data_IF_235253094240
#
_entry.id   IF_235253094240
#
_cell.length_a   1.000
_cell.length_b   1.000
_cell.length_c   1.000
_cell.angle_alpha   90.00
_cell.angle_beta   90.00
_cell.angle_gamma   90.00
#
_symmetry.space_group_name_H-M   'P 1'
#
loop_
_entity.id
_entity.type
_entity.pdbx_description
1 polymer ?
#
# COMPACT_ATOMS: atom_id res chain seq x y z
N UNK A 1 -22.44 -9.00 22.90
CA UNK A 1 -22.10 -8.02 22.06
C UNK A 1 -20.80 -8.22 21.10
N UNK A 2 -20.81 -9.06 20.27
CA UNK A 2 -19.46 -9.41 19.18
C UNK A 2 -19.14 -7.74 18.98
N UNK A 3 -17.91 -7.74 19.53
CA UNK A 3 -17.13 -6.57 18.97
C UNK A 3 -17.01 -6.45 17.78
N UNK A 4 -17.34 -5.56 16.48
CA UNK A 4 -17.47 -5.28 15.30
C UNK A 4 -16.11 -5.05 14.82
N UNK A 5 -15.04 -6.16 14.27
CA UNK A 5 -13.69 -5.46 13.47
C UNK A 5 -14.26 -4.37 12.67
N UNK A 6 -13.44 -3.15 12.89
CA UNK A 6 -13.61 -2.24 11.85
C UNK A 6 -12.38 -2.60 10.59
N UNK A 7 -12.74 -2.82 9.64
CA UNK A 7 -11.77 -3.02 8.37
C UNK A 7 -11.45 -1.74 7.73
N UNK A 8 -10.32 -1.26 7.79
CA UNK A 8 -9.69 0.11 7.35
C UNK A 8 -9.19 0.25 5.77
N UNK A 9 -8.39 -1.16 5.55
CA UNK A 9 -7.90 -1.55 4.06
C UNK A 9 -9.40 -1.79 3.09
N UNK A 10 -9.29 -1.86 1.79
CA UNK A 10 -9.99 -2.52 0.79
C UNK A 10 -9.67 -3.99 0.92
N UNK A 11 -10.72 -4.45 0.70
CA UNK A 11 -10.70 -6.18 1.13
C UNK A 11 -10.00 -6.81 0.07
N UNK A 12 -10.16 -6.35 -0.88
CA UNK A 12 -9.43 -7.06 -2.07
C UNK A 12 -8.01 -6.30 -2.44
N UNK A 13 -7.60 -5.59 -1.62
CA UNK A 13 -6.27 -4.69 -1.48
C UNK A 13 -5.09 -5.98 -2.07
N UNK A 14 -5.30 -6.76 -1.05
CA UNK A 14 -3.77 -8.04 -1.63
C UNK A 14 -4.21 -8.53 -2.54
N UNK A 15 -5.49 -9.26 -3.14
CA UNK A 15 -5.28 -8.94 -4.65
C UNK A 15 -4.50 -8.37 -5.96
N UNK A 16 -5.12 -7.23 -5.65
CA UNK A 16 -4.45 -6.18 -6.21
C UNK A 16 -2.92 -6.20 -6.13
N UNK A 17 -2.43 -6.22 -4.76
CA UNK A 17 -0.71 -6.11 -5.28
C UNK A 17 -0.51 -7.55 -6.06
N UNK A 18 -0.79 -8.60 -5.67
CA UNK A 18 -0.65 -9.92 -6.46
C UNK A 18 -0.91 -9.66 -8.25
N UNK A 19 -2.29 -9.00 -8.59
CA UNK A 19 -2.32 -9.01 -9.75
C UNK A 19 -1.14 -7.88 -10.28
N UNK A 20 -0.85 -6.83 -9.73
CA UNK A 20 0.33 -5.99 -9.79
C UNK A 20 1.66 -6.55 -10.54
N UNK A 21 1.81 -7.60 -9.39
CA UNK A 21 3.08 -8.31 -9.39
C UNK A 21 3.18 -9.31 -10.97
N UNK A 22 1.70 -9.43 -10.96
CA UNK A 22 1.87 -10.11 -11.89
C UNK A 22 2.17 -9.60 -13.16
N UNK A 23 1.52 -8.75 -13.64
CA UNK A 23 1.08 -7.54 -14.54
C UNK A 23 2.78 -7.27 -14.29
N UNK A 24 3.47 -7.00 -13.48
CA UNK A 24 4.97 -7.02 -13.46
C UNK A 24 5.87 -7.48 -13.98
N UNK A 25 5.88 -8.82 -13.63
CA UNK A 25 6.60 -9.78 -14.28
C UNK A 25 6.73 -10.22 -16.01
N UNK A 26 5.39 -9.82 -16.07
CA UNK A 26 4.61 -10.08 -17.56
C UNK A 26 5.27 -8.59 -18.31
N UNK A 27 4.99 -7.47 -17.80
CA UNK A 27 5.65 -6.57 -18.39
C UNK A 27 7.00 -6.45 -18.32
N UNK A 28 7.79 -6.97 -17.69
CA UNK A 28 9.39 -7.21 -17.50
C UNK A 28 9.86 -8.31 -18.30
N UNK A 29 8.99 -9.31 -18.99
CA UNK A 29 9.59 -10.22 -19.63
C UNK A 29 9.44 -9.51 -21.06
N UNK A 30 8.16 -9.01 -21.74
CA UNK A 30 7.95 -8.32 -22.51
C UNK A 30 9.29 -7.51 -23.36
N UNK A 31 8.93 -6.45 -21.65
CA UNK A 31 10.55 -5.32 -22.03
C UNK A 31 11.39 -6.65 -22.43
N UNK A 32 12.19 -7.48 -21.61
CA UNK A 32 13.16 -7.76 -21.82
C UNK A 32 13.58 -8.27 -23.47
N UNK A 33 12.61 -9.14 -23.84
CA UNK A 33 12.21 -9.65 -25.37
C UNK A 33 12.79 -8.16 -26.16
N UNK A 34 11.69 -7.22 -26.05
CA UNK A 34 11.90 -6.28 -27.05
C UNK A 34 13.55 -5.48 -26.73
N UNK A 35 13.82 -5.31 -25.79
CA UNK A 35 15.14 -5.12 -25.08
C UNK A 35 16.57 -5.65 -26.55
N UNK A 36 16.11 -6.70 -26.08
CA UNK A 36 17.12 -8.04 -26.37
C UNK A 36 17.17 -7.62 -28.36
N UNK A 37 16.04 -7.13 -28.59
CA UNK A 37 15.99 -7.70 -30.38
C UNK A 37 16.42 -5.76 -30.80
N UNK A 38 16.11 -4.91 -29.72
CA UNK A 38 16.70 -3.32 -30.02
C UNK A 38 18.13 -3.58 -30.71
N UNK A 39 18.05 -3.01 -31.99
CA UNK A 39 19.74 -2.57 -31.99
C UNK A 39 19.48 -0.96 -31.78
N UNK A 40 20.38 -0.39 -31.06
CA UNK A 40 21.17 0.60 -30.27
C UNK A 40 21.21 1.93 -31.23
N UNK A 41 20.96 2.16 -32.12
CA UNK A 41 21.26 3.54 -33.14
C UNK A 41 19.86 4.44 -32.55
N UNK A 42 19.27 3.98 -31.77
CA UNK A 42 18.17 4.96 -31.22
C UNK A 42 18.34 5.24 -29.44
N UNK A 43 19.68 5.97 -29.28
CA UNK A 43 19.96 6.10 -27.81
C UNK A 43 18.95 6.84 -26.90
N UNK A 44 18.11 7.53 -27.14
CA UNK A 44 16.96 8.46 -26.62
C UNK A 44 16.02 7.75 -26.31
N UNK A 45 15.65 6.89 -27.44
CA UNK A 45 14.41 5.80 -27.23
C UNK A 45 14.41 4.67 -26.09
N UNK A 46 15.43 3.90 -26.51
CA UNK A 46 16.05 3.41 -25.37
C UNK A 46 15.88 3.57 -24.30
N UNK A 47 17.21 5.00 -23.88
CA UNK A 47 16.91 5.19 -22.99
C UNK A 47 15.73 5.25 -21.88
N UNK A 48 14.93 6.07 -22.28
CA UNK A 48 13.11 6.35 -21.91
C UNK A 48 12.55 5.10 -21.65
N UNK A 49 12.41 4.02 -22.46
CA UNK A 49 12.40 2.78 -22.25
C UNK A 49 12.97 2.05 -21.18
N UNK A 50 13.98 2.31 -20.69
CA UNK A 50 14.58 1.89 -19.73
C UNK A 50 14.16 2.75 -18.28
N UNK A 51 14.22 3.46 -17.87
CA UNK A 51 13.58 4.95 -17.36
C UNK A 51 11.82 4.42 -16.73
N UNK A 52 11.21 4.19 -17.65
CA UNK A 52 10.09 3.62 -17.50
C UNK A 52 9.78 2.10 -17.10
N UNK A 53 10.63 1.16 -17.31
CA UNK A 53 10.93 0.05 -16.80
C UNK A 53 10.86 0.06 -15.12
N UNK A 54 12.01 0.84 -15.19
CA UNK A 54 12.79 1.30 -13.72
C UNK A 54 11.80 1.84 -13.03
N UNK A 55 10.68 2.89 -13.64
CA UNK A 55 9.97 3.45 -12.34
C UNK A 55 8.68 2.90 -12.46
N UNK A 56 8.22 1.90 -13.17
CA UNK A 56 7.37 0.83 -12.67
C UNK A 56 7.67 -0.08 -11.84
N UNK A 57 8.71 -0.97 -12.05
CA UNK A 57 9.70 -1.57 -10.82
C UNK A 57 9.63 -1.04 -9.54
N UNK A 58 10.14 0.12 -9.66
CA UNK A 58 10.25 0.65 -8.17
C UNK A 58 8.90 0.98 -7.46
N UNK A 59 7.35 1.12 -8.44
CA UNK A 59 6.22 1.62 -7.67
C UNK A 59 5.31 -0.32 -7.50
N UNK A 60 6.08 -1.19 -8.00
CA UNK A 60 6.01 -2.75 -7.25
C UNK A 60 6.39 -2.45 -6.29
N UNK A 61 7.86 -2.37 -5.81
CA UNK A 61 8.24 -2.75 -5.05
C UNK A 61 7.87 -1.61 -3.81
N UNK A 62 7.67 -0.91 -3.62
CA UNK A 62 7.17 0.55 -2.91
C UNK A 62 5.66 -0.53 -2.70
N UNK A 63 4.70 -1.10 -3.26
CA UNK A 63 3.58 -1.55 -2.78
C UNK A 63 3.93 -2.83 -1.91
N UNK A 64 4.54 -3.29 -2.35
CA UNK A 64 5.42 -4.82 -1.62
C UNK A 64 5.37 -4.46 -0.07
N UNK A 65 6.35 -3.23 0.05
CA UNK A 65 7.45 -3.13 1.27
C UNK A 65 6.42 -2.50 1.88
N UNK A 66 5.07 -1.51 1.50
CA UNK A 66 4.45 -0.65 2.47
C UNK A 66 3.39 -1.29 2.32
N UNK A 67 2.66 -1.63 1.09
CA UNK A 67 1.11 -1.86 1.51
C UNK A 67 0.79 -2.74 2.55
N UNK A 68 -0.57 -2.60 3.36
CA UNK A 68 -0.99 -3.53 4.49
C UNK A 68 -2.30 -3.62 4.35
N UNK A 69 -2.74 -4.59 5.10
CA UNK A 69 -4.31 -4.92 5.60
C UNK A 69 -4.01 -4.35 6.88
N UNK A 70 -5.25 -3.57 7.24
CA UNK A 70 -5.83 -2.43 8.64
C UNK A 70 -6.92 -2.92 8.89
N UNK A 71 -7.13 -2.92 10.53
CA UNK A 71 -8.30 -3.26 10.93
C UNK A 71 -7.99 -2.42 12.29
N UNK A 72 -9.28 -2.17 12.46
CA UNK A 72 -9.56 -1.52 14.19
C UNK A 72 -10.02 -2.92 14.95
N UNK A 73 -9.18 -3.47 16.08
CA UNK A 73 -10.26 -4.33 16.42
C UNK A 73 -10.10 -4.12 18.08
N UNK A 74 -10.81 -3.67 18.94
CA UNK A 74 -11.19 -3.40 20.00
C UNK A 74 -10.51 -1.30 20.34
N UNK A 75 -9.59 -1.72 21.07
CA UNK A 75 -8.77 -0.50 21.53
C UNK A 75 -7.36 -0.37 20.50
N UNK A 76 -7.19 -1.00 19.81
CA UNK A 76 -6.01 -1.63 18.42
C UNK A 76 -6.00 -1.33 17.54
N UNK A 77 -4.92 -1.08 16.62
CA UNK A 77 -4.55 -0.84 15.18
C UNK A 77 -3.80 -2.06 14.62
N UNK A 78 -4.08 -3.12 14.24
CA UNK A 78 -3.74 -4.15 13.67
C UNK A 78 -3.28 -3.94 11.79
N UNK A 79 -2.09 -4.19 11.73
CA UNK A 79 -1.77 -3.88 10.70
C UNK A 79 -0.97 -4.96 10.34
N UNK A 80 -0.59 -5.85 9.12
CA UNK A 80 -0.21 -6.81 8.37
C UNK A 80 -0.36 -6.81 7.02
N UNK A 81 1.45 -6.54 6.67
CA UNK A 81 1.86 -6.47 5.65
C UNK A 81 1.90 -8.09 4.83
N UNK A 82 2.29 -8.29 3.48
CA UNK A 82 1.87 -9.12 2.57
C UNK A 82 3.05 -10.43 3.44
N UNK A 83 4.12 -10.24 3.51
CA UNK A 83 5.03 -11.01 3.81
C UNK A 83 5.27 -10.56 5.63
N UNK A 84 4.93 -10.28 5.56
CA UNK A 84 5.62 -10.15 7.71
C UNK A 84 4.12 -10.04 8.45
N UNK A 85 4.76 -10.38 9.80
CA UNK A 85 3.83 -10.65 10.98
C UNK A 85 2.38 -9.37 10.92
N UNK A 86 1.75 -10.15 11.67
CA UNK A 86 0.64 -8.96 12.10
C UNK A 86 1.11 -8.07 13.16
N UNK A 87 1.24 -6.58 13.28
CA UNK A 87 1.50 -5.92 14.02
C UNK A 87 0.22 -5.46 14.90
N UNK A 88 0.43 -5.17 15.92
CA UNK A 88 -0.31 -4.64 17.00
C UNK A 88 -0.05 -3.27 17.39
N UNK A 89 -0.95 -2.34 17.39
CA UNK A 89 -0.40 -0.82 17.63
C UNK A 89 -1.55 -0.35 18.95
N UNK A 90 -1.15 -0.01 19.96
CA UNK A 90 -1.97 1.37 20.75
C UNK A 90 -2.15 2.45 19.58
N UNK A 91 -3.50 3.05 20.14
CA UNK A 91 -3.64 4.29 19.52
C UNK A 91 -2.89 5.30 19.47
N UNK A 92 -2.12 5.03 20.91
CA UNK A 92 -0.85 6.73 21.09
C UNK A 92 0.11 6.31 20.21
N UNK A 93 0.46 4.98 19.30
CA UNK A 93 1.46 4.90 18.84
C UNK A 93 1.15 5.19 17.64
N UNK A 94 0.52 6.12 17.29
CA UNK A 94 0.48 6.62 15.35
C UNK A 94 0.61 7.97 15.76
N UNK A 95 1.97 7.71 14.81
CA UNK A 95 2.62 9.55 14.50
C UNK A 95 2.03 9.89 13.60
N UNK A 96 1.72 10.18 12.49
CA UNK A 96 1.36 10.68 11.06
C UNK A 96 0.34 10.12 10.21
N UNK A 97 -0.40 10.16 9.66
CA UNK A 97 -1.47 10.19 9.26
C UNK A 97 -1.02 10.92 7.87
N UNK A 98 -0.64 10.39 6.30
CA UNK A 98 -1.23 11.32 5.05
C UNK A 98 -2.19 10.05 4.33
N UNK A 99 -2.83 11.03 3.31
CA UNK A 99 -3.53 10.61 2.57
C UNK A 99 -3.53 11.20 1.39
N UNK A 100 -3.18 10.18 -0.41
CA UNK A 100 -2.78 10.32 -1.29
C UNK A 100 -3.99 9.84 -2.29
N UNK A 101 -4.47 10.68 -2.76
CA UNK A 101 -5.41 10.50 -3.41
C UNK A 101 -5.37 10.15 -5.05
N UNK A 102 -5.75 8.67 -5.46
CA UNK A 102 -5.06 8.76 -6.60
C UNK A 102 -6.67 8.19 -7.73
N UNK A 103 -7.13 8.57 -8.30
CA UNK A 103 -8.76 8.58 -8.60
C UNK A 103 -9.66 8.41 -7.44
N UNK A 104 -10.23 7.25 -7.29
CA UNK A 104 -10.72 6.49 -6.76
C UNK A 104 -10.08 5.68 -5.61
N UNK A 105 -9.16 5.42 -5.62
CA UNK A 105 -7.65 4.85 -4.35
C UNK A 105 -7.56 5.57 -3.60
N UNK A 106 -7.54 5.51 -2.38
CA UNK A 106 -6.93 6.30 -1.46
C UNK A 106 -6.01 5.51 -0.80
N UNK A 107 -4.42 6.34 -1.11
CA UNK A 107 -3.12 5.69 -0.15
C UNK A 107 -3.38 6.36 0.89
N UNK A 108 -3.37 5.79 2.00
CA UNK A 108 -3.35 6.30 3.53
C UNK A 108 -2.20 5.55 4.39
N UNK A 109 -0.99 6.42 3.80
CA UNK A 109 0.28 6.21 4.27
C UNK A 109 0.21 6.59 6.23
N UNK A 110 0.34 5.33 6.71
CA UNK A 110 0.36 5.91 8.55
C UNK A 110 1.99 5.25 8.89
N UNK A 111 2.24 5.99 9.80
CA UNK A 111 3.80 6.21 10.53
C UNK A 111 3.24 5.43 12.02
N UNK A 112 3.68 4.65 12.87
CA UNK A 112 3.66 3.87 13.88
C UNK A 112 4.73 4.00 14.93
N UNK A 113 4.94 4.02 15.92
CA UNK A 113 5.89 3.80 16.65
C UNK A 113 5.95 2.60 17.14
N UNK A 114 7.29 1.76 17.01
CA UNK A 114 7.20 0.57 17.50
C UNK A 114 7.89 0.56 19.06
N UNK A 115 7.76 -0.41 19.99
CA UNK A 115 8.28 -0.31 20.94
C UNK A 115 9.23 0.15 21.78
N UNK A 116 10.64 -0.39 20.59
CA UNK A 116 12.15 -0.08 20.35
C UNK A 116 12.31 1.60 20.31
N UNK A 117 11.04 2.57 19.61
CA UNK A 117 11.61 4.23 19.55
C UNK A 117 11.49 4.06 18.06
N UNK A 118 11.65 3.08 17.20
CA UNK A 118 11.56 2.96 16.20
C UNK A 118 10.33 3.28 15.40
N UNK A 119 10.70 3.94 13.92
CA UNK A 119 9.37 4.04 13.42
C UNK A 119 9.05 3.16 12.36
N UNK A 120 8.07 2.81 11.80
CA UNK A 120 7.22 1.70 10.57
C UNK A 120 6.02 2.68 10.17
N UNK A 121 6.80 2.50 8.46
CA UNK A 121 5.56 3.16 7.27
C UNK A 121 4.20 1.99 7.05
N UNK A 122 3.35 2.54 6.89
CA UNK A 122 2.27 0.96 6.59
C UNK A 122 1.55 2.37 5.34
N UNK A 123 1.32 1.16 4.10
CA UNK A 123 0.20 2.04 3.02
C UNK A 123 -0.71 1.20 3.08
N UNK A 124 -2.02 2.00 3.39
CA UNK A 124 -3.25 1.49 3.85
C UNK A 124 -4.15 1.54 2.17
N UNK A 125 -4.14 0.89 1.27
CA UNK A 125 -5.21 0.94 0.03
C UNK A 125 -6.92 1.27 0.42
N UNK A 126 -7.45 2.59 0.55
CA UNK A 126 -8.94 2.66 0.80
C UNK A 126 -9.73 3.20 -0.27
N UNK A 127 -10.75 2.10 -0.53
CA UNK A 127 -11.53 2.76 -1.87
C UNK A 127 -12.74 2.84 -1.43
N UNK A 128 -13.23 3.77 -0.42
CA UNK A 128 -14.64 4.77 0.19
C UNK A 128 -15.57 4.90 -1.09
N UNK A 129 -16.18 3.54 -2.20
CA UNK A 129 -17.35 3.56 -2.78
C UNK A 129 -18.31 2.45 -2.44
N UNK A 130 -19.45 3.20 -2.38
CA UNK A 130 -20.66 2.10 -1.87
C UNK A 130 -20.41 0.72 -1.96
N UNK A 131 -20.02 0.33 -3.28
CA UNK A 131 -19.71 -1.12 -3.77
C UNK A 131 -18.19 -1.54 -3.43
N UNK A 132 -17.37 -1.05 -3.11
CA UNK A 132 -16.16 -1.48 -2.49
C UNK A 132 -15.78 -1.83 -1.02
N UNK A 133 -16.90 -2.08 -0.66
CA UNK A 133 -16.93 -2.51 1.20
C UNK A 133 -16.27 -1.96 2.44
N UNK A 134 -15.36 -1.24 1.72
CA UNK A 134 -14.74 -0.63 2.96
C UNK A 134 -15.59 0.96 2.98
N UNK A 135 -16.05 0.92 4.05
CA UNK A 135 -17.37 1.69 4.63
C UNK A 135 -16.71 2.73 5.16
N UNK A 136 -15.75 3.03 5.40
CA UNK A 136 -15.03 3.85 6.29
C UNK A 136 -13.84 4.59 5.70
N UNK A 137 -13.79 5.66 6.16
CA UNK A 137 -12.12 6.57 5.41
C UNK A 137 -11.24 6.34 6.35
N UNK A 138 -10.23 5.66 6.10
CA UNK A 138 -8.96 5.13 6.73
C UNK A 138 -8.27 6.28 7.46
N UNK A 139 -8.27 7.43 6.76
CA UNK A 139 -7.91 8.45 7.41
C UNK A 139 -8.12 9.40 8.31
N UNK A 140 -9.38 9.50 8.24
CA UNK A 140 -10.69 10.08 8.98
C UNK A 140 -10.29 9.26 10.71
N UNK A 141 -10.98 8.33 10.05
CA UNK A 141 -10.49 7.23 11.52
C UNK A 141 -9.57 7.31 12.38
N UNK A 142 -8.38 6.70 11.62
CA UNK A 142 -6.92 7.12 12.33
C UNK A 142 -6.65 8.35 13.11
N UNK A 143 -6.90 9.32 12.22
CA UNK A 143 -6.94 10.88 13.29
C UNK A 143 -7.82 11.19 14.43
N UNK A 144 -8.98 10.18 14.38
CA UNK A 144 -10.00 10.07 15.62
C UNK A 144 -9.08 9.40 16.35
N UNK A 145 -8.47 8.67 16.01
CA UNK A 145 -8.01 7.01 17.32
C UNK A 145 -7.12 8.31 17.56
N UNK A 146 -6.34 8.53 16.98
CA UNK A 146 -4.40 9.47 17.16
C UNK A 146 -5.46 10.34 18.53
N UNK A 147 -6.26 11.36 18.18
CA UNK A 147 -7.23 12.29 19.30
C UNK A 147 -7.46 11.70 20.24
N UNK A 148 -7.98 10.38 20.37
CA UNK A 148 -9.16 10.30 21.35
C UNK A 148 -7.92 9.85 22.87
N UNK A 149 -6.84 10.47 22.84
CA UNK A 149 -5.63 10.62 23.86
C UNK A 149 -6.89 10.59 25.12
#
# INVERSE_FOLDING_TARGET
MSEQEKRLSYQYSTWYILGNMLMAVLFCSVFWTRFAMTDFEHSLISGLQIAVALFFVVLVISQLLYQCTAYVRQDKVVLKKLFRDEQQYAFKQIVNVKKYNLSRVHYVVVTMRNANGTTEKYMIMNIYTWYAQSRYDAKEVLEELQNKR
#
